data_IF_411886110545
#
_entry.id   IF_411886110545
#
_cell.length_a   1.000
_cell.length_b   1.000
_cell.length_c   1.000
_cell.angle_alpha   90.00
_cell.angle_beta   90.00
_cell.angle_gamma   90.00
#
_symmetry.space_group_name_H-M   'P 1'
#
loop_
_entity.id
_entity.type
_entity.pdbx_description
1 polymer ?
#
# COMPACT_ATOMS: atom_id res chain seq x y z
N UNK A 1 11.11 10.04 40.40
CA UNK A 1 12.42 8.99 40.18
C UNK A 1 12.14 9.27 39.21
N UNK A 2 12.89 9.18 37.86
CA UNK A 2 13.39 9.30 36.71
C UNK A 2 14.38 8.05 36.23
N UNK A 3 13.97 6.85 36.50
CA UNK A 3 15.20 5.83 36.24
C UNK A 3 15.97 5.41 34.35
N UNK A 4 16.83 6.33 34.12
CA UNK A 4 17.69 5.58 33.15
C UNK A 4 16.99 4.31 32.11
N UNK A 5 16.55 4.59 30.83
CA UNK A 5 16.86 3.43 29.71
C UNK A 5 18.35 3.48 29.54
N UNK A 6 18.74 2.24 29.73
CA UNK A 6 19.92 2.02 28.95
C UNK A 6 20.46 2.41 27.40
N UNK A 7 21.66 2.93 27.57
CA UNK A 7 22.18 3.75 26.51
C UNK A 7 22.55 2.56 25.54
N UNK A 8 21.65 2.39 24.85
CA UNK A 8 21.99 1.05 23.41
C UNK A 8 22.94 1.58 22.59
N UNK A 9 24.05 1.63 22.74
CA UNK A 9 25.72 1.26 21.79
C UNK A 9 25.30 -0.18 21.26
N UNK A 10 24.75 0.09 19.90
CA UNK A 10 24.72 -0.66 18.92
C UNK A 10 26.07 -0.96 18.62
N UNK A 11 27.32 -1.94 18.56
CA UNK A 11 28.53 -2.26 18.94
C UNK A 11 28.39 -2.85 17.42
N UNK A 12 29.23 -2.00 16.32
CA UNK A 12 29.32 -2.24 14.80
C UNK A 12 30.40 -3.23 14.51
N UNK A 13 29.81 -4.21 13.56
CA UNK A 13 31.35 -4.92 13.09
C UNK A 13 30.32 -5.56 11.93
N UNK A 14 29.62 -4.79 10.95
CA UNK A 14 29.43 -5.25 9.68
C UNK A 14 29.15 -4.19 8.58
N UNK A 15 29.45 -3.38 8.70
CA UNK A 15 29.77 -2.31 7.91
C UNK A 15 31.27 -1.51 7.40
N UNK A 16 32.28 -2.77 7.03
CA UNK A 16 33.40 -1.96 6.40
C UNK A 16 33.39 -1.54 5.01
N UNK A 17 33.51 -0.59 4.78
CA UNK A 17 34.06 -0.02 3.35
C UNK A 17 32.49 1.24 3.45
N UNK A 18 31.73 2.17 4.05
CA UNK A 18 30.67 3.10 3.62
C UNK A 18 31.06 4.39 5.02
N UNK A 19 31.89 5.12 4.33
CA UNK A 19 32.85 6.46 4.91
C UNK A 19 31.23 6.97 5.11
N UNK A 20 30.77 7.10 6.51
CA UNK A 20 29.47 8.05 6.80
C UNK A 20 30.84 9.33 7.36
N UNK A 21 30.23 10.50 6.15
CA UNK A 21 30.46 11.79 6.40
C UNK A 21 30.28 12.56 7.09
N UNK A 22 31.36 12.80 8.37
CA UNK A 22 31.02 13.64 9.55
C UNK A 22 30.78 15.02 9.53
N UNK A 23 29.84 15.30 9.22
CA UNK A 23 29.21 16.46 9.26
C UNK A 23 28.43 17.51 8.42
N UNK A 24 26.75 17.41 9.23
CA UNK A 24 25.82 18.33 8.90
C UNK A 24 24.86 17.88 7.70
N UNK A 25 25.39 17.14 6.69
CA UNK A 25 24.58 16.48 5.68
C UNK A 25 23.20 15.86 5.67
N UNK A 26 21.94 16.44 5.70
CA UNK A 26 21.01 15.54 6.15
C UNK A 26 20.58 13.80 5.12
N UNK A 27 19.91 12.66 5.25
CA UNK A 27 19.78 11.50 4.85
C UNK A 27 19.58 12.30 3.32
N UNK A 28 19.12 12.84 3.07
CA UNK A 28 18.28 13.19 1.91
C UNK A 28 19.38 13.74 1.37
N UNK A 29 20.34 14.47 1.72
CA UNK A 29 21.49 15.06 0.87
C UNK A 29 22.44 13.93 0.09
N UNK A 30 22.45 12.62 0.98
CA UNK A 30 23.16 11.17 0.05
C UNK A 30 22.15 10.73 -1.43
N UNK A 31 20.80 10.64 -1.36
CA UNK A 31 20.01 10.43 -2.16
C UNK A 31 20.17 11.26 -3.66
N UNK A 32 20.50 12.33 -3.42
CA UNK A 32 20.22 13.42 -4.46
C UNK A 32 21.47 13.63 -5.29
N UNK A 33 22.16 12.45 -5.20
CA UNK A 33 23.77 12.58 -6.03
C UNK A 33 24.51 11.18 -6.62
N UNK A 34 23.43 10.00 -6.49
CA UNK A 34 23.45 9.17 -7.58
C UNK A 34 23.05 9.60 -8.24
N UNK A 35 23.82 9.04 -9.66
CA UNK A 35 23.18 8.97 -11.15
C UNK A 35 22.20 7.43 -10.90
N UNK A 36 20.97 7.99 -11.62
CA UNK A 36 20.18 7.05 -11.67
C UNK A 36 20.43 5.64 -12.54
N UNK A 37 20.33 4.71 -12.53
CA UNK A 37 20.55 3.70 -12.88
C UNK A 37 19.70 3.62 -14.28
N UNK A 38 20.25 2.83 -15.88
CA UNK A 38 19.91 3.10 -16.84
C UNK A 38 19.41 1.96 -17.70
N UNK A 39 18.31 1.15 -17.52
CA UNK A 39 17.46 0.59 -18.27
C UNK A 39 18.33 0.32 -20.03
N UNK A 40 18.95 -0.45 -20.69
CA UNK A 40 19.54 -0.64 -21.23
C UNK A 40 19.37 -1.63 -22.47
N UNK A 41 18.80 -2.73 -21.95
CA UNK A 41 18.09 -3.51 -22.85
C UNK A 41 16.28 -3.78 -22.08
N UNK A 42 15.33 -4.50 -22.42
CA UNK A 42 14.70 -4.93 -21.58
C UNK A 42 13.77 -6.19 -22.32
N UNK A 43 13.55 -7.34 -22.21
CA UNK A 43 12.83 -8.20 -22.71
C UNK A 43 11.59 -8.89 -22.08
N UNK A 44 10.36 -8.68 -22.40
CA UNK A 44 9.35 -9.13 -21.86
C UNK A 44 9.59 -10.67 -21.93
N UNK A 45 9.51 -11.62 -20.61
CA UNK A 45 9.45 -12.66 -20.94
C UNK A 45 8.21 -13.58 -20.36
N UNK A 46 6.79 -13.05 -19.75
CA UNK A 46 5.81 -13.33 -19.59
C UNK A 46 4.89 -12.62 -20.13
N UNK A 47 3.60 -13.06 -20.30
CA UNK A 47 2.54 -12.00 -20.57
C UNK A 47 1.09 -12.36 -20.17
N UNK A 48 0.49 -12.34 -18.93
CA UNK A 48 -0.18 -12.83 -18.38
C UNK A 48 -1.94 -11.77 -18.62
N UNK A 49 -2.35 -12.14 -17.84
CA UNK A 49 -4.21 -11.58 -17.62
C UNK A 49 -3.71 -10.24 -17.21
N UNK A 50 -3.30 -9.86 -15.66
CA UNK A 50 -3.06 -9.13 -14.64
C UNK A 50 -1.64 -8.66 -14.77
N UNK A 51 -0.27 -9.32 -14.94
CA UNK A 51 0.98 -8.53 -15.28
C UNK A 51 1.47 -9.10 -16.39
N UNK A 52 2.45 -8.12 -16.54
CA UNK A 52 3.50 -8.62 -17.51
C UNK A 52 4.96 -8.95 -16.42
N UNK A 53 5.92 -10.04 -17.14
CA UNK A 53 7.17 -9.84 -16.77
C UNK A 53 8.28 -9.50 -17.66
N UNK A 54 9.49 -8.63 -17.37
CA UNK A 54 10.53 -8.59 -18.25
C UNK A 54 11.87 -8.62 -17.22
N UNK A 55 12.70 -9.14 -18.13
CA UNK A 55 14.06 -9.54 -17.60
C UNK A 55 15.00 -7.53 -18.26
N UNK A 56 15.36 -6.93 -17.26
CA UNK A 56 15.48 -5.70 -17.47
C UNK A 56 17.36 -5.64 -17.68
N UNK A 57 18.26 -5.70 -18.59
CA UNK A 57 19.46 -5.47 -18.11
C UNK A 57 19.71 -3.77 -18.11
N UNK A 58 20.46 -2.89 -16.88
CA UNK A 58 20.27 -2.13 -16.26
C UNK A 58 22.49 -1.80 -16.09
N UNK A 59 22.41 -0.47 -16.62
CA UNK A 59 23.48 0.03 -16.35
C UNK A 59 23.75 1.06 -15.13
N UNK A 60 24.27 0.41 -13.95
CA UNK A 60 24.66 1.81 -12.67
C UNK A 60 26.15 2.37 -12.59
N UNK A 61 26.93 3.17 -13.55
CA UNK A 61 28.33 3.63 -13.44
C UNK A 61 28.85 2.53 -14.22
N UNK A 62 29.44 1.77 -14.14
CA UNK A 62 30.79 0.62 -14.33
C UNK A 62 29.85 -0.58 -14.48
N UNK A 63 28.92 -1.09 -13.72
CA UNK A 63 28.69 -2.20 -13.24
C UNK A 63 26.72 -2.31 -14.51
N UNK A 64 27.07 -3.72 -14.79
CA UNK A 64 26.02 -4.41 -15.83
C UNK A 64 25.48 -5.09 -15.10
N UNK A 65 23.55 -5.72 -14.60
CA UNK A 65 23.26 -6.76 -14.45
C UNK A 65 22.12 -6.80 -14.78
N UNK A 66 21.25 -7.97 -14.29
CA UNK A 66 20.04 -7.96 -14.95
C UNK A 66 18.95 -7.63 -13.82
N UNK A 67 17.69 -7.20 -13.95
CA UNK A 67 16.60 -7.43 -13.20
C UNK A 67 15.47 -8.19 -14.05
N UNK A 68 14.67 -9.15 -12.71
CA UNK A 68 13.55 -9.03 -12.86
C UNK A 68 12.52 -8.36 -13.21
N UNK A 69 11.82 -7.89 -13.71
CA UNK A 69 10.65 -7.02 -13.27
C UNK A 69 9.38 -7.35 -13.70
N UNK A 70 8.16 -7.68 -12.52
CA UNK A 70 6.66 -7.23 -12.60
C UNK A 70 6.33 -6.14 -12.78
N UNK A 71 5.54 -6.04 -14.18
CA UNK A 71 4.54 -4.64 -14.54
C UNK A 71 3.45 -4.99 -14.09
N UNK A 72 2.94 -3.97 -13.46
CA UNK A 72 1.42 -3.84 -13.10
C UNK A 72 1.06 -3.03 -13.10
N UNK A 73 -0.26 -1.98 -13.68
CA UNK A 73 -0.99 -1.10 -13.48
C UNK A 73 -1.14 -0.17 -12.59
N UNK A 74 -0.93 -1.34 -11.14
CA UNK A 74 -1.22 -0.26 -10.02
C UNK A 74 -2.76 -0.31 -9.44
N UNK A 75 -2.86 -0.31 -8.30
CA UNK A 75 -4.58 -0.70 -7.55
C UNK A 75 -4.72 0.75 -6.82
N UNK A 76 -6.13 0.91 -6.66
CA UNK A 76 -6.90 1.81 -5.97
C UNK A 76 -7.27 1.08 -4.51
N UNK A 77 -7.30 1.40 -3.29
CA UNK A 77 -7.34 0.40 -2.03
C UNK A 77 -8.06 1.35 -1.10
N UNK A 78 -9.55 0.81 -0.91
CA UNK A 78 -10.14 2.07 -0.31
C UNK A 78 -10.28 1.34 1.26
N UNK A 79 -10.51 2.49 2.15
CA UNK A 79 -11.32 2.13 3.87
C UNK A 79 -12.68 3.30 3.76
N UNK A 80 -13.76 2.03 3.79
CA UNK A 80 -15.04 2.84 3.83
C UNK A 80 -15.04 3.14 5.51
N UNK A 81 -15.65 4.26 5.48
CA UNK A 81 -15.22 4.46 7.24
C UNK A 81 -16.49 5.49 7.51
N UNK A 82 -17.87 4.64 8.17
CA UNK A 82 -18.68 4.91 8.73
C UNK A 82 -19.26 5.88 10.02
N UNK A 83 -20.45 6.63 10.02
CA UNK A 83 -20.08 7.48 11.18
C UNK A 83 -20.00 6.80 12.33
N UNK A 84 -20.26 5.52 12.48
CA UNK A 84 -20.28 4.69 14.03
C UNK A 84 -18.69 4.00 13.96
N UNK A 85 -17.75 4.71 13.31
CA UNK A 85 -16.52 4.23 13.50
C UNK A 85 -16.21 2.81 13.09
N UNK A 86 -17.05 2.19 12.50
CA UNK A 86 -17.08 0.95 11.53
C UNK A 86 -16.71 1.22 10.17
N UNK A 87 -15.62 0.06 9.78
CA UNK A 87 -15.30 0.08 8.47
C UNK A 87 -15.71 -1.14 7.22
N UNK A 88 -15.63 -0.94 6.42
CA UNK A 88 -16.25 -2.62 5.82
C UNK A 88 -15.09 -2.67 4.84
N UNK A 89 -14.73 -4.04 5.10
CA UNK A 89 -13.61 -5.26 4.60
C UNK A 89 -14.37 -6.02 3.91
N UNK A 90 -13.80 -6.94 2.74
CA UNK A 90 -13.94 -8.00 1.79
C UNK A 90 -13.65 -9.12 2.52
N UNK A 91 -14.01 -10.33 2.40
CA UNK A 91 -13.73 -11.83 2.63
C UNK A 91 -13.54 -12.32 1.98
N UNK A 92 -12.29 -12.67 0.83
CA UNK A 92 -11.78 -13.34 -0.49
C UNK A 92 -10.78 -14.39 -0.70
N UNK A 93 -11.17 -15.02 -1.10
CA UNK A 93 -10.07 -16.72 -1.12
C UNK A 93 -8.85 -15.62 -2.44
N UNK A 94 -7.83 -15.80 -1.89
CA UNK A 94 -6.19 -15.85 -3.03
C UNK A 94 -5.48 -17.16 -2.56
N UNK A 95 -6.08 -17.28 -3.83
CA UNK A 95 -5.27 -18.69 -4.55
C UNK A 95 -3.45 -18.53 -4.15
N UNK A 96 -2.77 -17.39 -4.86
CA UNK A 96 -1.32 -17.73 -4.09
C UNK A 96 -1.19 -18.14 -2.66
N UNK A 97 -2.01 -17.71 -1.55
CA UNK A 97 -1.96 -17.47 -0.38
C UNK A 97 -3.10 -18.99 0.06
N UNK A 98 -3.59 -19.59 -0.96
CA UNK A 98 -4.22 -21.16 -0.41
C UNK A 98 -5.57 -20.59 0.54
N UNK A 99 -6.07 -19.50 0.61
CA UNK A 99 -6.64 -19.25 1.69
C UNK A 99 -7.97 -18.31 1.53
N UNK A 100 -8.94 -17.59 2.62
CA UNK A 100 -9.41 -16.88 2.41
C UNK A 100 -8.44 -15.35 3.38
N UNK A 101 -8.47 -14.53 2.69
CA UNK A 101 -8.48 -13.04 3.19
C UNK A 101 -9.37 -12.27 3.63
N UNK A 102 -8.65 -11.29 4.94
CA UNK A 102 -10.08 -10.13 5.21
C UNK A 102 -9.25 -9.26 4.94
N UNK A 103 -9.50 -8.08 3.99
CA UNK A 103 -9.04 -7.35 3.20
C UNK A 103 -9.84 -5.93 3.07
N UNK A 104 -8.64 -5.14 2.80
CA UNK A 104 -9.55 -3.60 2.40
C UNK A 104 -10.38 -3.81 1.02
N UNK A 105 -11.15 -3.44 0.50
CA UNK A 105 -12.06 -3.49 -0.53
C UNK A 105 -10.73 -2.44 -1.89
N UNK A 106 -10.01 -3.32 -2.70
CA UNK A 106 -9.05 -3.10 -3.34
C UNK A 106 -8.75 -3.42 -5.23
N UNK A 107 -8.93 -2.69 -6.24
CA UNK A 107 -9.36 -3.19 -7.51
C UNK A 107 -7.37 -2.93 -8.09
N UNK A 108 -7.63 -3.72 -9.30
CA UNK A 108 -6.89 -2.85 -10.20
C UNK A 108 -7.34 -1.77 -10.98
N UNK A 109 -6.34 -0.62 -11.08
CA UNK A 109 -6.46 0.46 -12.32
C UNK A 109 -6.50 -0.24 -13.63
N UNK A 110 -7.66 0.42 -14.83
CA UNK A 110 -8.01 0.54 -15.43
C UNK A 110 -6.72 1.46 -16.95
N UNK A 111 -7.21 0.92 -18.25
CA UNK A 111 -6.44 1.51 -19.02
C UNK A 111 -6.75 3.31 -18.91
N UNK A 112 -5.64 4.03 -18.07
CA UNK A 112 -5.95 5.89 -18.36
C UNK A 112 -7.11 6.15 -17.15
N UNK A 113 -6.86 5.49 -16.21
CA UNK A 113 -8.07 5.51 -15.26
C UNK A 113 -6.85 6.33 -14.07
N UNK A 114 -7.79 7.35 -13.40
CA UNK A 114 -7.24 7.64 -12.38
C UNK A 114 -7.33 7.33 -11.08
N UNK A 115 -6.28 7.20 -9.92
CA UNK A 115 -6.74 5.95 -9.12
C UNK A 115 -7.69 6.52 -8.45
N UNK A 116 -8.08 7.80 -7.92
CA UNK A 116 -9.36 8.55 -7.32
C UNK A 116 -10.86 7.87 -8.44
N UNK A 117 -10.84 7.64 -9.64
CA UNK A 117 -11.93 7.14 -10.05
C UNK A 117 -12.00 5.94 -9.80
N UNK A 118 -11.20 4.88 -10.21
CA UNK A 118 -10.39 3.48 -9.45
C UNK A 118 -11.34 3.16 -7.96
N UNK A 119 -11.03 3.72 -7.21
CA UNK A 119 -11.08 3.84 -6.14
C UNK A 119 -12.87 4.15 -5.94
N UNK A 120 -13.30 5.09 -6.76
CA UNK A 120 -15.23 5.05 -6.65
C UNK A 120 -15.85 4.25 -7.46
N UNK A 121 -15.09 3.79 -8.21
CA UNK A 121 -15.44 2.13 -9.05
C UNK A 121 -15.41 1.41 -8.09
N UNK A 122 -14.64 0.70 -7.79
CA UNK A 122 -14.17 -0.31 -6.51
C UNK A 122 -14.85 -0.13 -5.41
N UNK A 123 -15.14 0.72 -4.86
CA UNK A 123 -15.70 1.04 -3.68
C UNK A 123 -17.58 0.69 -4.12
N UNK A 124 -17.71 0.85 -5.57
CA UNK A 124 -19.64 0.89 -5.88
C UNK A 124 -19.68 -0.78 -6.59
N UNK A 125 -18.70 -1.38 -6.79
CA UNK A 125 -18.39 -2.69 -7.49
C UNK A 125 -18.68 -3.66 -6.36
N UNK A 126 -17.36 -3.30 -5.48
CA UNK A 126 -17.37 -4.76 -4.36
C UNK A 126 -18.16 -4.56 -3.35
N UNK A 127 -18.53 -3.20 -2.96
CA UNK A 127 -19.36 -2.82 -1.72
C UNK A 127 -21.03 -2.37 -1.66
N UNK A 128 -21.37 -1.95 -3.19
CA UNK A 128 -22.30 -1.34 -3.83
C UNK A 128 -22.08 -0.11 -2.44
N UNK A 129 -21.33 1.11 -2.45
CA UNK A 129 -20.99 2.14 -1.79
C UNK A 129 -20.90 3.15 -2.78
N UNK A 130 -21.41 4.36 -2.44
CA UNK A 130 -20.77 5.85 -2.90
C UNK A 130 -20.16 6.46 -1.84
N UNK A 131 -19.20 7.01 -2.17
CA UNK A 131 -18.24 8.19 -1.57
C UNK A 131 -18.40 9.22 -1.34
N UNK A 132 -19.61 10.11 -0.61
CA UNK A 132 -19.58 11.73 -0.85
C UNK A 132 -18.09 12.12 -0.37
N UNK A 133 -17.14 11.81 -0.22
CA UNK A 133 -15.76 12.17 -0.08
C UNK A 133 -14.54 11.15 -0.24
N UNK A 134 -14.01 11.08 -0.88
CA UNK A 134 -12.48 10.30 -0.94
C UNK A 134 -11.31 11.27 -0.57
N UNK A 135 -10.45 10.30 -0.03
CA UNK A 135 -9.29 11.24 0.77
C UNK A 135 -7.88 10.72 0.71
N UNK A 136 -6.83 10.83 -0.42
CA UNK A 136 -5.36 9.80 -0.28
C UNK A 136 -5.24 10.12 0.71
N UNK A 137 -5.33 8.89 1.48
CA UNK A 137 -4.37 8.64 2.97
C UNK A 137 -3.19 8.66 2.72
N UNK A 138 -2.51 8.10 1.24
CA UNK A 138 -0.97 7.44 1.22
C UNK A 138 -0.95 6.91 -0.51
N UNK A 139 0.09 6.23 -0.82
CA UNK A 139 0.58 5.62 -1.74
C UNK A 139 2.01 5.01 -1.31
N UNK A 140 1.91 4.07 -1.66
CA UNK A 140 3.01 2.78 -1.00
C UNK A 140 3.19 2.00 -2.61
N UNK A 141 4.73 1.65 -3.13
CA UNK A 141 4.71 0.25 -3.64
C UNK A 141 4.03 -1.09 -2.75
N UNK A 142 4.06 -2.12 -3.28
CA UNK A 142 3.95 -3.60 -2.72
C UNK A 142 5.24 -4.05 -2.26
N UNK A 143 6.21 -4.46 -3.27
CA UNK A 143 6.93 -4.86 -3.65
C UNK A 143 7.87 -4.46 -4.16
N UNK A 144 8.91 -3.23 -3.98
CA UNK A 144 9.65 -2.48 -5.02
C UNK A 144 11.03 -3.22 -5.27
N UNK A 145 11.33 -4.66 -4.82
CA UNK A 145 12.43 -4.92 -5.21
C UNK A 145 12.63 -5.67 -6.51
N UNK A 146 11.09 -6.19 -6.74
CA UNK A 146 10.86 -6.76 -7.92
C UNK A 146 9.66 -6.62 -8.97
N UNK A 147 8.52 -5.99 -8.30
CA UNK A 147 6.85 -5.36 -8.65
C UNK A 147 7.17 -3.90 -8.86
N UNK A 148 6.86 -3.53 -9.83
CA UNK A 148 6.72 -2.10 -10.00
C UNK A 148 5.12 -1.71 -9.30
N UNK A 149 4.18 -2.80 -8.94
CA UNK A 149 2.76 -2.47 -8.05
C UNK A 149 2.89 -1.07 -6.97
N UNK A 150 2.17 -0.03 -7.60
CA UNK A 150 2.09 1.02 -6.71
C UNK A 150 0.24 0.62 -6.53
N UNK A 151 0.39 1.44 -4.79
CA UNK A 151 -0.78 1.90 -4.72
C UNK A 151 -1.12 3.22 -4.33
N UNK A 152 -2.53 2.73 -4.43
CA UNK A 152 -3.12 4.67 -3.69
C UNK A 152 -4.33 4.34 -2.79
N UNK A 153 -4.28 4.35 -1.74
CA UNK A 153 -5.26 4.34 -0.23
C UNK A 153 -6.01 5.68 -0.04
N UNK A 154 -7.59 5.28 0.25
CA UNK A 154 -8.41 6.18 -0.19
C UNK A 154 -9.22 5.89 1.14
N UNK A 155 -9.38 6.70 2.19
CA UNK A 155 -10.40 7.08 2.93
C UNK A 155 -11.50 7.73 2.73
N UNK A 156 -12.87 6.50 2.31
CA UNK A 156 -14.16 6.62 1.77
C UNK A 156 -15.27 7.06 3.33
N UNK A 157 -15.71 8.18 3.38
CA UNK A 157 -16.41 9.04 3.76
C UNK A 157 -18.00 9.97 3.74
N UNK A 158 -18.52 9.66 3.98
CA UNK A 158 -20.23 11.00 3.80
C UNK A 158 -20.30 9.35 2.66
N UNK A 159 -20.39 8.20 2.94
CA UNK A 159 -21.24 6.64 2.21
C UNK A 159 -22.40 6.88 1.96
N UNK A 160 -23.04 6.61 0.94
CA UNK A 160 -24.48 6.36 0.49
C UNK A 160 -24.84 5.05 -0.13
N UNK A 161 -25.82 4.47 -0.19
CA UNK A 161 -25.94 3.01 -0.57
C UNK A 161 -26.10 3.33 -2.29
N UNK A 162 -25.48 1.96 -2.84
CA UNK A 162 -25.58 1.77 -4.21
C UNK A 162 -25.96 0.50 -4.87
N UNK A 163 -25.77 0.09 -5.86
CA UNK A 163 -25.54 -1.12 -6.51
C UNK A 163 -24.33 -2.25 -6.45
N UNK A 164 -24.17 -3.05 -5.86
CA UNK A 164 -22.79 -3.96 -5.74
C UNK A 164 -22.83 -4.32 -7.59
N UNK A 165 -21.77 -4.93 -7.85
CA UNK A 165 -21.65 -5.09 -9.08
C UNK A 165 -20.33 -5.59 -9.39
N UNK A 166 -20.01 -7.15 -9.04
CA UNK A 166 -18.90 -7.78 -8.90
C UNK A 166 -18.48 -8.50 -10.43
N UNK A 167 -17.50 -8.68 -10.79
CA UNK A 167 -17.19 -9.29 -11.60
C UNK A 167 -17.45 -11.17 -11.33
N UNK A 168 -17.67 -11.46 -12.92
CA UNK A 168 -17.98 -12.71 -12.87
C UNK A 168 -17.18 -14.17 -12.32
N UNK A 169 -16.05 -13.73 -12.10
CA UNK A 169 -15.10 -14.73 -11.17
C UNK A 169 -14.75 -13.81 -9.71
N UNK A 170 -15.55 -12.45 -9.01
CA UNK A 170 -15.58 -12.19 -8.11
C UNK A 170 -16.29 -12.96 -6.99
N UNK A 171 -16.29 -13.52 -5.92
CA UNK A 171 -16.65 -14.26 -4.96
C UNK A 171 -16.12 -13.67 -3.76
N UNK A 172 -16.88 -12.62 -3.10
CA UNK A 172 -16.63 -11.81 -2.32
C UNK A 172 -17.55 -12.05 -0.86
N UNK A 173 -17.32 -11.43 0.14
CA UNK A 173 -18.59 -11.44 1.23
C UNK A 173 -18.26 -10.14 1.97
N UNK A 174 -18.82 -9.67 1.99
CA UNK A 174 -18.77 -7.78 2.86
C UNK A 174 -18.87 -8.79 4.20
N UNK A 175 -17.83 -7.83 5.12
CA UNK A 175 -17.30 -7.78 6.39
C UNK A 175 -17.77 -6.16 7.40
N UNK A 176 -18.62 -6.21 7.77
CA UNK A 176 -18.61 -4.50 8.51
C UNK A 176 -18.03 -4.68 10.05
N UNK A 177 -17.19 -3.98 10.17
CA UNK A 177 -16.24 -4.61 11.93
C UNK A 177 -16.12 -3.11 11.97
N UNK A 178 -15.82 -2.75 13.38
CA UNK A 178 -15.30 -1.91 14.56
C UNK A 178 -14.17 -1.54 13.40
N UNK A 179 -13.44 -0.15 13.75
CA UNK A 179 -12.01 -0.04 13.11
C UNK A 179 -11.04 -0.40 14.73
N UNK A 180 -11.80 -0.55 15.53
CA UNK A 180 -10.85 -1.14 16.74
C UNK A 180 -10.98 -2.43 16.75
N UNK A 181 -11.56 -2.92 16.90
CA UNK A 181 -11.60 -4.88 16.26
C UNK A 181 -10.29 -5.08 15.20
N UNK A 182 -10.83 -4.49 14.10
CA UNK A 182 -10.25 -4.27 13.18
C UNK A 182 -8.71 -4.57 13.26
N UNK A 183 -8.32 -3.09 14.07
CA UNK A 183 -6.75 -3.00 14.76
C UNK A 183 -6.87 -4.58 15.48
N UNK A 184 -7.00 -4.76 16.14
CA UNK A 184 -7.02 -5.99 17.29
C UNK A 184 -6.92 -7.26 16.41
N UNK A 185 -7.08 -7.37 15.52
CA UNK A 185 -6.80 -8.74 14.74
C UNK A 185 -6.28 -8.69 13.63
N UNK A 186 -5.42 -7.32 13.38
CA UNK A 186 -3.59 -7.13 12.65
C UNK A 186 -2.58 -7.66 13.94
N UNK A 187 -3.04 -7.28 15.21
CA UNK A 187 -2.64 -7.76 16.44
C UNK A 187 -2.59 -9.15 17.19
N UNK A 188 -3.23 -10.03 16.50
CA UNK A 188 -3.70 -11.31 16.70
C UNK A 188 -3.39 -12.25 15.39
N UNK A 189 -2.97 -11.52 14.44
CA UNK A 189 -2.57 -12.28 12.70
C UNK A 189 -3.99 -12.69 12.02
N UNK A 190 -5.00 -12.71 12.40
CA UNK A 190 -6.21 -12.76 11.70
C UNK A 190 -6.27 -11.82 10.53
N UNK A 191 -5.98 -10.47 10.42
CA UNK A 191 -5.51 -9.56 9.04
C UNK A 191 -4.42 -9.65 9.03
N UNK A 192 -4.20 -10.20 7.50
CA UNK A 192 -2.30 -11.17 7.16
C UNK A 192 -1.93 -10.29 6.12
N UNK A 193 -3.39 -9.37 5.11
CA UNK A 193 -2.91 -8.71 3.99
C UNK A 193 -2.39 -7.53 4.19
N UNK A 194 -1.35 -7.18 3.81
CA UNK A 194 0.06 -5.77 3.63
C UNK A 194 -1.12 -4.53 3.69
N UNK A 195 -1.53 -4.73 2.84
CA UNK A 195 -2.77 -3.07 1.94
C UNK A 195 -3.59 -3.25 3.36
N UNK A 196 -4.11 -4.01 3.51
CA UNK A 196 -5.39 -4.06 4.68
C UNK A 196 -4.87 -3.36 6.03
N UNK A 197 -2.99 -3.93 6.53
CA UNK A 197 -2.71 -3.71 7.55
C UNK A 197 -2.24 -1.74 7.14
N UNK A 198 -1.47 -1.59 6.57
CA UNK A 198 -1.60 -0.61 6.13
C UNK A 198 -2.72 1.07 6.47
N UNK A 199 -3.91 0.40 5.59
CA UNK A 199 -4.73 0.84 5.49
C UNK A 199 -5.83 1.29 6.68
N UNK A 200 -5.22 0.35 7.04
CA UNK A 200 -6.27 0.23 8.88
C UNK A 200 -5.55 1.13 9.69
N UNK A 201 -4.56 1.18 9.62
CA UNK A 201 -3.34 1.53 10.66
C UNK A 201 -3.39 3.21 10.49
N UNK A 202 -3.23 3.46 8.94
CA UNK A 202 -3.02 5.01 8.37
C UNK A 202 -4.39 5.41 8.51
N UNK A 203 -5.88 5.01 8.32
CA UNK A 203 -7.01 4.96 9.04
C UNK A 203 -6.93 5.97 10.39
N UNK A 204 -6.70 4.84 10.91
CA UNK A 204 -6.77 4.96 12.75
C UNK A 204 -5.75 6.44 13.27
N UNK A 205 -4.55 6.79 12.29
CA UNK A 205 -3.60 7.49 12.69
C UNK A 205 -4.32 9.10 12.07
N UNK A 206 -5.50 8.98 11.24
CA UNK A 206 -5.54 10.12 10.40
C UNK A 206 -6.69 10.79 11.63
N UNK A 207 -7.63 9.77 11.81
CA UNK A 207 -8.73 10.17 13.03
C UNK A 207 -8.57 10.78 14.03
N UNK A 208 -7.21 9.69 14.74
CA UNK A 208 -6.16 10.61 15.86
C UNK A 208 -5.98 11.62 15.81
N UNK A 209 -5.53 11.95 14.63
CA UNK A 209 -4.75 13.83 14.68
C UNK A 209 -5.46 14.56 13.98
N UNK A 210 -7.27 14.35 13.39
CA UNK A 210 -8.11 15.09 13.36
C UNK A 210 -8.83 15.18 14.95
N UNK A 211 -8.91 14.11 16.05
CA UNK A 211 -9.27 14.60 17.44
C UNK A 211 -8.18 15.90 18.02
N UNK A 212 -7.06 15.64 17.89
CA UNK A 212 -5.81 16.07 18.48
C UNK A 212 -5.67 17.49 18.06
N UNK A 213 -6.42 18.11 16.98
CA UNK A 213 -5.93 18.79 16.04
C UNK A 213 -4.75 19.59 15.87
N UNK A 214 -4.74 18.44 15.78
CA UNK A 214 -2.69 18.37 15.18
C UNK A 214 -2.72 18.60 13.62
N UNK A 215 -3.32 18.01 13.13
CA UNK A 215 -3.82 18.15 11.65
C UNK A 215 -4.30 19.30 10.97
N UNK A 216 -3.76 20.52 9.75
CA UNK A 216 -4.70 21.02 9.24
C UNK A 216 -5.24 20.49 8.23
N UNK A 217 -6.75 20.94 8.16
CA UNK A 217 -7.25 20.12 6.38
C UNK A 217 -6.96 20.78 5.35
N UNK A 218 -5.86 19.84 4.97
CA UNK A 218 -5.70 19.88 3.67
C UNK A 218 -6.64 20.23 2.40
#
# INVERSE_FOLDING_TARGET
MLSQLPDRTIAGSYYSGVNFPVGGATALDWIIHMDEPKIIDSKTVFRGRVFTVSVDTVQEGDAIYQRDVVHHPGSAVIIPLFPDNTVALVKQYRHPAVRYLLEAPAGTLEDRESPEIGAARELEEELGLRAGRLELLSEFFVSPGFCEEKMWLYLATQLSESKQNLDDDEIIQVVKISLEDALEMISDGEIEDAKTIIALLLTANCLKSRNSGEYPAV
#
